data_IF_389041536701
#
_entry.id   IF_389041536701
#
_cell.length_a   1.000
_cell.length_b   1.000
_cell.length_c   1.000
_cell.angle_alpha   90.00
_cell.angle_beta   90.00
_cell.angle_gamma   90.00
#
_symmetry.space_group_name_H-M   'P 1'
#
loop_
_entity.id
_entity.type
_entity.pdbx_description
1 polymer ?
#
# COMPACT_ATOMS: atom_id res chain seq x y z
N UNK A 1 56.77 -15.82 40.95
CA UNK A 1 55.53 -16.66 40.80
C UNK A 1 54.80 -16.49 42.12
N UNK A 2 54.01 -15.94 42.32
CA UNK A 2 52.94 -15.60 43.26
C UNK A 2 51.72 -16.43 43.49
N UNK A 3 51.64 -17.24 44.44
CA UNK A 3 50.39 -18.02 44.68
C UNK A 3 49.19 -16.88 45.31
N UNK A 4 48.20 -17.31 44.38
CA UNK A 4 47.16 -17.00 45.12
C UNK A 4 46.20 -17.93 46.30
N UNK A 5 45.32 -17.25 46.92
CA UNK A 5 44.62 -17.99 48.09
C UNK A 5 43.34 -18.61 47.53
N UNK A 6 43.20 -19.56 48.51
CA UNK A 6 41.54 -20.17 47.77
C UNK A 6 40.51 -19.44 48.06
N UNK A 7 39.59 -19.45 46.80
CA UNK A 7 38.04 -18.82 47.32
C UNK A 7 37.47 -18.88 48.25
N UNK A 8 37.14 -18.17 49.69
CA UNK A 8 36.20 -19.49 50.76
C UNK A 8 34.68 -19.21 49.92
N UNK A 9 34.26 -21.05 50.06
CA UNK A 9 32.54 -21.19 49.63
C UNK A 9 31.81 -20.30 50.96
N UNK A 10 31.35 -18.82 50.07
CA UNK A 10 30.25 -18.52 50.44
C UNK A 10 28.76 -19.44 50.47
N UNK A 11 28.09 -19.22 51.85
CA UNK A 11 27.50 -20.33 52.00
C UNK A 11 25.92 -19.63 50.96
N UNK A 12 25.45 -20.98 50.58
CA UNK A 12 24.11 -20.46 49.46
C UNK A 12 23.46 -19.96 50.18
N UNK A 13 22.42 -19.12 49.90
CA UNK A 13 21.46 -18.59 50.39
C UNK A 13 19.88 -19.11 50.25
N UNK A 14 19.12 -19.73 50.73
CA UNK A 14 18.48 -20.52 49.92
C UNK A 14 16.90 -19.85 49.07
N UNK A 15 17.35 -19.96 47.67
CA UNK A 15 15.95 -19.49 47.11
C UNK A 15 14.58 -19.62 47.19
N UNK A 16 14.48 -18.37 47.95
CA UNK A 16 12.67 -18.49 48.00
C UNK A 16 12.26 -18.56 46.46
N UNK A 17 11.37 -19.66 46.55
CA UNK A 17 10.68 -19.55 45.65
C UNK A 17 9.49 -19.56 45.89
N UNK A 18 9.46 -18.33 45.05
CA UNK A 18 8.32 -17.17 44.69
C UNK A 18 7.13 -18.12 44.42
N UNK A 19 5.42 -17.89 45.04
CA UNK A 19 4.82 -17.81 44.37
C UNK A 19 4.44 -17.91 43.40
N UNK A 20 4.06 -18.25 42.31
CA UNK A 20 3.80 -17.92 40.76
C UNK A 20 2.60 -16.97 41.04
N UNK A 21 2.82 -15.95 39.76
CA UNK A 21 1.73 -15.01 39.58
C UNK A 21 0.45 -15.76 39.23
N UNK A 22 -0.81 -15.27 39.62
CA UNK A 22 -2.23 -15.81 39.59
C UNK A 22 -2.59 -15.48 38.15
N UNK A 23 -2.13 -16.71 36.84
CA UNK A 23 -2.38 -16.92 35.78
C UNK A 23 -3.89 -15.98 35.74
N UNK A 24 -3.80 -15.28 34.68
CA UNK A 24 -5.53 -14.64 34.24
C UNK A 24 -5.85 -15.87 33.62
N UNK A 25 -6.78 -16.13 33.51
CA UNK A 25 -7.79 -16.68 32.41
C UNK A 25 -7.16 -16.86 31.05
N UNK A 26 -6.98 -15.43 30.49
CA UNK A 26 -6.35 -15.28 29.49
C UNK A 26 -5.27 -15.99 28.76
N UNK A 27 -4.57 -15.90 30.02
CA UNK A 27 -2.97 -16.26 30.27
C UNK A 27 -2.18 -17.36 28.82
N UNK A 28 -3.03 -17.74 28.51
CA UNK A 28 -2.65 -19.05 27.62
C UNK A 28 -2.62 -18.08 26.25
N UNK A 29 -4.27 -17.62 26.05
CA UNK A 29 -4.15 -16.30 24.83
C UNK A 29 -3.09 -15.60 24.31
N UNK A 30 -2.73 -14.94 25.57
CA UNK A 30 -2.10 -13.96 25.46
C UNK A 30 -0.44 -14.51 25.00
N UNK A 31 -0.25 -15.44 25.92
CA UNK A 31 1.04 -16.02 25.75
C UNK A 31 1.01 -16.26 23.61
N UNK A 32 0.44 -17.20 23.22
CA UNK A 32 0.16 -17.83 22.12
C UNK A 32 0.06 -16.34 21.25
N UNK A 33 -0.39 -15.42 21.43
CA UNK A 33 -0.16 -14.16 20.48
C UNK A 33 1.35 -13.76 20.51
N UNK A 34 1.71 -13.43 22.01
CA UNK A 34 3.21 -12.76 21.97
C UNK A 34 4.10 -13.50 21.59
N UNK A 35 4.07 -15.08 21.64
CA UNK A 35 4.97 -15.99 20.55
C UNK A 35 4.84 -15.93 19.11
N UNK A 36 3.26 -15.80 18.85
CA UNK A 36 3.24 -15.26 17.57
C UNK A 36 3.69 -14.34 16.72
N UNK A 37 3.22 -12.99 17.51
CA UNK A 37 3.96 -11.68 17.32
C UNK A 37 4.93 -11.48 16.97
N UNK A 38 5.60 -12.26 17.93
CA UNK A 38 7.37 -11.35 18.17
C UNK A 38 8.20 -12.72 18.14
N UNK A 39 7.64 -13.68 17.44
CA UNK A 39 8.80 -14.56 16.28
C UNK A 39 10.25 -14.20 15.63
N UNK A 40 10.97 -14.85 15.87
CA UNK A 40 12.26 -14.10 15.59
C UNK A 40 11.97 -14.30 13.80
N UNK A 41 12.46 -13.35 13.15
CA UNK A 41 12.74 -13.73 11.68
C UNK A 41 13.78 -15.02 11.44
N UNK A 42 13.16 -15.52 10.28
CA UNK A 42 14.37 -16.40 10.02
C UNK A 42 15.15 -16.10 9.63
N UNK A 43 16.70 -16.69 9.55
CA UNK A 43 17.29 -16.40 9.39
C UNK A 43 17.74 -15.61 8.44
N UNK A 44 18.67 -14.86 7.30
CA UNK A 44 18.90 -14.65 6.01
C UNK A 44 19.46 -15.83 4.75
N UNK A 45 18.80 -15.09 4.07
CA UNK A 45 18.97 -16.38 2.49
C UNK A 45 20.33 -16.50 2.29
N UNK A 46 20.82 -17.92 2.27
CA UNK A 46 22.18 -18.10 2.17
C UNK A 46 22.27 -18.71 0.06
N UNK A 47 22.64 -17.72 -0.60
CA UNK A 47 22.62 -18.60 -1.71
C UNK A 47 24.11 -18.87 -2.50
N UNK A 48 23.91 -19.89 -3.12
CA UNK A 48 25.38 -20.15 -4.04
C UNK A 48 25.26 -18.95 -5.14
N UNK A 49 26.62 -18.97 -5.61
CA UNK A 49 26.67 -17.96 -6.52
C UNK A 49 25.87 -18.09 -7.66
N UNK A 50 25.90 -19.13 -8.45
CA UNK A 50 24.91 -19.37 -9.94
C UNK A 50 23.12 -18.93 -9.62
N UNK A 51 22.86 -19.19 -7.91
CA UNK A 51 21.85 -18.87 -7.66
C UNK A 51 21.71 -17.36 -7.46
N UNK A 52 22.38 -16.82 -7.28
CA UNK A 52 22.83 -15.50 -6.89
C UNK A 52 22.85 -14.23 -8.35
N UNK A 53 23.13 -15.34 -9.18
CA UNK A 53 23.52 -14.16 -10.46
C UNK A 53 21.53 -14.80 -11.04
N UNK A 54 21.06 -15.71 -10.95
CA UNK A 54 20.33 -15.23 -11.60
C UNK A 54 18.75 -14.96 -10.77
N UNK A 55 18.95 -14.40 -9.50
CA UNK A 55 17.93 -14.17 -9.09
C UNK A 55 18.38 -12.54 -9.23
N UNK A 56 19.81 -11.99 -9.19
CA UNK A 56 20.09 -10.61 -9.45
C UNK A 56 19.41 -10.16 -11.20
N UNK A 57 19.55 -11.24 -11.56
CA UNK A 57 18.92 -10.78 -13.10
C UNK A 57 17.72 -11.00 -13.60
N UNK A 58 16.59 -11.83 -12.53
CA UNK A 58 14.93 -11.89 -12.73
C UNK A 58 14.95 -10.07 -11.78
N UNK A 59 15.56 -9.92 -10.49
CA UNK A 59 15.39 -8.67 -9.99
C UNK A 59 15.76 -7.63 -10.99
N UNK A 60 16.66 -7.42 -11.43
CA UNK A 60 16.68 -6.44 -12.44
C UNK A 60 16.22 -6.37 -13.77
N UNK A 61 15.14 -7.19 -14.47
CA UNK A 61 14.86 -7.57 -15.29
C UNK A 61 13.18 -6.71 -14.99
N UNK A 62 12.91 -7.03 -14.15
CA UNK A 62 11.71 -7.09 -13.11
C UNK A 62 11.89 -5.08 -12.97
N UNK A 63 13.02 -4.90 -12.02
CA UNK A 63 13.29 -3.27 -11.74
C UNK A 63 12.86 -2.66 -13.51
N UNK A 64 13.61 -3.47 -14.52
CA UNK A 64 13.16 -2.43 -15.75
C UNK A 64 11.63 -2.84 -16.12
N UNK A 65 11.25 -3.29 -16.37
CA UNK A 65 9.91 -3.76 -16.62
C UNK A 65 9.24 -2.55 -15.98
N UNK A 66 9.42 -2.66 -14.14
CA UNK A 66 8.28 -1.58 -13.51
C UNK A 66 8.84 -0.13 -13.92
N UNK A 67 9.92 0.28 -14.29
CA UNK A 67 9.91 1.61 -15.01
C UNK A 67 9.34 1.38 -16.07
N UNK A 68 9.43 0.62 -17.13
CA UNK A 68 8.55 0.67 -18.40
C UNK A 68 7.16 1.25 -18.06
N UNK A 69 6.49 0.27 -17.47
CA UNK A 69 5.42 1.05 -17.30
C UNK A 69 4.82 1.91 -15.88
N UNK A 70 5.40 2.35 -15.18
CA UNK A 70 5.18 3.24 -14.69
C UNK A 70 5.84 4.40 -16.11
N UNK A 71 6.78 4.93 -16.36
CA UNK A 71 7.01 5.35 -17.69
C UNK A 71 5.88 5.70 -19.09
N UNK A 72 5.51 4.17 -19.04
CA UNK A 72 4.23 4.36 -19.92
C UNK A 72 2.54 5.04 -19.69
N UNK A 73 2.43 4.49 -18.42
CA UNK A 73 1.57 5.56 -17.38
C UNK A 73 1.76 7.01 -17.30
N UNK A 74 2.98 7.24 -16.95
CA UNK A 74 2.84 8.73 -16.77
C UNK A 74 3.00 9.43 -18.18
N UNK A 75 3.10 8.55 -19.47
CA UNK A 75 3.21 9.51 -20.68
C UNK A 75 1.64 9.48 -21.15
N UNK A 76 1.17 8.52 -20.72
CA UNK A 76 -0.75 8.21 -21.06
C UNK A 76 -1.24 9.13 -20.40
N UNK A 77 -0.60 9.67 -18.98
CA UNK A 77 -1.38 10.62 -17.98
C UNK A 77 -1.10 11.91 -18.68
N UNK A 78 0.00 12.24 -18.87
CA UNK A 78 0.52 13.67 -20.12
C UNK A 78 0.06 13.95 -21.33
N UNK A 79 -0.52 12.84 -22.15
CA UNK A 79 -1.26 12.73 -23.20
C UNK A 79 -2.85 13.11 -22.92
N UNK A 80 -3.46 12.68 -21.88
CA UNK A 80 -4.48 12.95 -21.54
C UNK A 80 -4.57 14.37 -21.20
N UNK A 81 -3.49 14.58 -20.18
CA UNK A 81 -2.98 16.25 -19.93
C UNK A 81 -3.34 17.28 -20.86
N UNK A 82 -2.66 16.68 -22.08
CA UNK A 82 -2.46 17.81 -22.59
C UNK A 82 -3.52 18.09 -24.09
N UNK A 83 -4.26 17.20 -23.91
CA UNK A 83 -5.94 17.03 -24.76
C UNK A 83 -6.83 18.02 -23.89
N UNK A 84 -6.76 17.58 -22.45
CA UNK A 84 -7.56 18.49 -21.88
C UNK A 84 -7.21 19.84 -21.54
N UNK A 85 -5.76 20.11 -21.67
CA UNK A 85 -5.03 21.72 -21.62
C UNK A 85 -5.87 22.34 -23.16
N UNK A 86 -5.62 21.42 -24.20
CA UNK A 86 -5.82 21.98 -25.46
C UNK A 86 -7.47 22.42 -25.83
N UNK A 87 -8.20 21.20 -25.30
CA UNK A 87 -10.06 21.63 -25.37
C UNK A 87 -10.12 22.53 -24.41
N UNK A 88 -9.67 23.30 -23.16
CA UNK A 88 -10.03 23.66 -22.41
C UNK A 88 -9.38 25.33 -22.85
N UNK A 89 -7.93 25.32 -23.63
CA UNK A 89 -7.86 26.67 -24.00
C UNK A 89 -8.73 27.16 -25.71
N UNK A 90 -9.10 26.02 -26.08
CA UNK A 90 -10.28 27.02 -27.22
C UNK A 90 -11.81 26.68 -26.74
N UNK A 91 -11.97 26.22 -25.45
CA UNK A 91 -13.64 26.55 -24.65
C UNK A 91 -13.25 27.73 -24.45
N UNK A 92 -12.16 28.09 -23.77
CA UNK A 92 -12.00 29.86 -23.53
C UNK A 92 -11.73 30.99 -24.28
N UNK A 93 -12.17 30.15 -25.84
CA UNK A 93 -11.78 31.42 -26.89
C UNK A 93 -13.42 31.64 -27.25
N UNK A 94 -13.72 30.25 -27.47
CA UNK A 94 -15.25 29.91 -27.68
C UNK A 94 -16.14 31.42 -27.08
N UNK A 95 -17.12 31.46 -28.07
CA UNK A 95 -18.51 32.39 -27.59
C UNK A 95 -19.19 31.54 -27.22
N UNK A 96 -19.80 31.65 -26.43
CA UNK A 96 -21.30 31.08 -25.61
C UNK A 96 -21.99 30.70 -26.78
N UNK A 97 -22.86 29.56 -26.21
CA UNK A 97 -24.66 29.39 -27.05
C UNK A 97 -25.57 30.61 -26.38
N UNK A 98 -26.51 31.06 -26.81
CA UNK A 98 -27.54 31.80 -26.68
C UNK A 98 -27.27 33.44 -26.01
N UNK A 99 -25.99 33.57 -26.43
CA UNK A 99 -25.28 35.41 -26.45
C UNK A 99 -25.05 35.43 -25.53
N UNK A 100 -24.46 34.34 -24.83
CA UNK A 100 -23.40 34.57 -23.73
C UNK A 100 -21.76 34.79 -24.07
N UNK A 101 -21.53 35.48 -23.18
CA UNK A 101 -20.42 36.42 -23.84
C UNK A 101 -18.78 35.06 -23.74
N UNK A 102 -17.97 35.63 -24.62
CA UNK A 102 -16.56 34.39 -24.66
C UNK A 102 -16.12 34.18 -22.99
N UNK A 103 -15.82 32.71 -23.30
CA UNK A 103 -15.40 31.61 -22.09
C UNK A 103 -16.30 31.69 -21.08
N UNK A 104 -17.31 32.27 -21.42
CA UNK A 104 -18.19 31.29 -20.02
C UNK A 104 -18.45 30.00 -20.02
N UNK A 105 -18.31 29.16 -21.02
CA UNK A 105 -18.61 27.60 -20.60
C UNK A 105 -17.37 27.37 -19.90
N UNK A 106 -16.05 27.98 -20.59
CA UNK A 106 -14.96 27.44 -19.53
C UNK A 106 -14.64 27.94 -17.98
N UNK A 107 -15.23 29.13 -17.97
CA UNK A 107 -15.74 29.28 -16.16
C UNK A 107 -16.54 28.61 -15.53
N UNK A 108 -17.61 28.03 -16.56
CA UNK A 108 -18.73 27.05 -15.82
C UNK A 108 -17.87 25.41 -15.64
N UNK A 109 -17.01 25.01 -16.43
CA UNK A 109 -16.25 24.02 -16.73
C UNK A 109 -15.33 24.19 -15.39
N UNK A 110 -14.67 25.20 -15.13
CA UNK A 110 -13.71 25.40 -14.20
C UNK A 110 -14.11 25.01 -12.64
N UNK A 111 -15.43 25.27 -12.60
CA UNK A 111 -16.43 25.02 -11.20
C UNK A 111 -16.21 23.64 -10.59
N UNK A 112 -15.58 23.88 -9.67
CA UNK A 112 -14.96 22.85 -8.72
C UNK A 112 -16.12 22.14 -7.74
N UNK A 113 -17.52 22.59 -7.52
CA UNK A 113 -18.66 22.37 -6.74
C UNK A 113 -19.10 20.49 -6.89
N UNK A 114 -18.96 19.82 -5.40
CA UNK A 114 -19.05 18.59 -5.56
C UNK A 114 -18.30 17.81 -5.48
N UNK A 115 -17.05 18.18 -6.01
CA UNK A 115 -15.84 17.33 -6.26
C UNK A 115 -15.61 16.74 -5.00
N UNK A 116 -15.20 17.41 -3.83
CA UNK A 116 -14.21 17.58 -2.50
C UNK A 116 -15.31 17.31 -1.56
N UNK A 117 -16.91 16.90 -2.22
CA UNK A 117 -17.65 16.51 -1.08
C UNK A 117 -17.85 14.65 -0.76
N UNK A 118 -18.41 13.57 -0.08
CA UNK A 118 -18.63 12.65 0.07
C UNK A 118 -18.95 12.04 -1.25
N UNK A 119 -19.75 11.99 -1.94
CA UNK A 119 -20.84 11.86 -3.21
C UNK A 119 -19.90 12.52 -4.66
N UNK A 120 -18.57 12.46 -4.50
CA UNK A 120 -17.69 13.30 -5.37
C UNK A 120 -17.51 12.14 -6.45
N UNK A 121 -17.91 10.86 -5.93
CA UNK A 121 -17.31 9.65 -7.01
C UNK A 121 -18.63 9.00 -6.47
N UNK A 122 -19.35 8.31 -7.62
CA UNK A 122 -20.14 7.36 -7.12
C UNK A 122 -19.89 5.72 -7.08
N UNK A 123 -19.99 5.41 -5.68
CA UNK A 123 -19.58 4.42 -5.25
C UNK A 123 -19.78 3.11 -6.03
N UNK A 124 -20.39 2.64 -6.63
CA UNK A 124 -20.77 1.54 -7.75
C UNK A 124 -19.88 1.85 -8.75
N UNK A 125 -18.91 3.36 -9.44
CA UNK A 125 -18.21 3.06 -10.00
C UNK A 125 -16.70 2.72 -9.25
N UNK A 126 -16.32 2.78 -8.41
CA UNK A 126 -15.22 3.01 -7.17
C UNK A 126 -14.90 1.00 -6.72
N UNK A 127 -15.46 0.49 -7.54
CA UNK A 127 -15.85 -1.27 -7.86
C UNK A 127 -14.06 -1.45 -8.24
N UNK A 128 -13.32 -2.47 -7.64
CA UNK A 128 -12.15 -2.78 -7.86
C UNK A 128 -12.57 -3.91 -8.91
N UNK A 129 -11.32 -4.04 -9.79
CA UNK A 129 -11.31 -5.16 -10.76
C UNK A 129 -10.73 -6.40 -9.72
N UNK A 130 -11.66 -7.50 -9.71
CA UNK A 130 -11.49 -8.95 -9.73
C UNK A 130 -11.06 -10.30 -10.64
N UNK A 131 -10.25 -10.55 -10.36
CA UNK A 131 -9.52 -11.73 -11.29
C UNK A 131 -10.38 -12.55 -12.27
N UNK A 132 -11.49 -13.03 -11.37
CA UNK A 132 -12.73 -13.80 -12.54
C UNK A 132 -13.72 -12.89 -12.64
N UNK A 133 -14.29 -13.05 -13.63
CA UNK A 133 -15.91 -12.03 -13.22
C UNK A 133 -16.79 -12.91 -12.40
N UNK A 134 -17.72 -11.47 -12.08
CA UNK A 134 -19.24 -12.51 -11.77
C UNK A 134 -20.54 -13.33 -12.16
N UNK A 135 -20.79 -13.98 -11.47
CA UNK A 135 -21.97 -15.18 -12.28
C UNK A 135 -23.17 -13.40 -13.44
N UNK A 136 -23.13 -12.70 -13.03
CA UNK A 136 -24.29 -11.53 -14.34
C UNK A 136 -22.76 -10.77 -13.96
N UNK A 137 -21.78 -10.60 -15.06
CA UNK A 137 -20.41 -9.22 -15.16
C UNK A 137 -21.39 -7.82 -15.22
N UNK A 138 -22.47 -8.08 -15.93
CA UNK A 138 -23.68 -6.81 -16.64
C UNK A 138 -24.52 -6.38 -16.05
N UNK A 139 -25.07 -5.54 -15.25
CA UNK A 139 -26.62 -5.50 -15.17
C UNK A 139 -27.22 -4.65 -16.18
N UNK A 140 -27.71 -5.35 -17.20
CA UNK A 140 -28.50 -4.84 -18.52
C UNK A 140 -29.78 -4.46 -18.07
N UNK A 141 -30.76 -4.80 -16.84
CA UNK A 141 -31.58 -4.64 -16.42
C UNK A 141 -32.13 -3.08 -15.41
N UNK A 142 -30.88 -2.18 -15.60
CA UNK A 142 -30.18 -1.37 -14.84
C UNK A 142 -31.69 -0.22 -15.49
N UNK A 143 -32.75 0.53 -14.34
CA UNK A 143 -33.53 1.45 -14.46
C UNK A 143 -32.79 2.98 -13.58
N UNK A 144 -33.54 3.74 -14.00
CA UNK A 144 -33.09 5.53 -13.63
C UNK A 144 -34.37 5.41 -12.60
#
# INVERSE_FOLDING_TARGET
>A
MARVPPRSAAGAKPVRKSKGAIRSENFLRVKTLKQNMFSPAPPPLRMARLRYLRHWTIHRAWQLFRRQQREAIEKERHRMHAGMYNACEELRKTVGPEGRGEGYLYRVAMEKKGIWGTDAIPIEYARFQTDSPAKQPWNHDWKR
#
